data_IF_092453258957
#
_entry.id   IF_092453258957
#
_cell.length_a   1.000
_cell.length_b   1.000
_cell.length_c   1.000
_cell.angle_alpha   90.00
_cell.angle_beta   90.00
_cell.angle_gamma   90.00
#
_symmetry.space_group_name_H-M   'P 1'
#
loop_
_entity.id
_entity.type
_entity.pdbx_description
1 polymer ?
#
# COMPACT_ATOMS: atom_id res chain seq x y z
N UNK A 1 7.35 -30.82 -35.28
CA UNK A 1 8.67 -30.20 -34.34
C UNK A 1 8.12 -28.61 -34.59
N UNK A 2 7.73 -28.09 -33.39
CA UNK A 2 7.86 -28.11 -32.20
C UNK A 2 9.25 -27.04 -32.35
N UNK A 3 8.86 -25.96 -31.24
CA UNK A 3 9.31 -24.67 -30.96
C UNK A 3 8.94 -23.44 -31.05
N UNK A 4 8.80 -22.66 -30.29
CA UNK A 4 9.60 -22.03 -28.52
C UNK A 4 8.81 -21.14 -28.61
N UNK A 5 7.77 -21.65 -27.10
CA UNK A 5 7.32 -20.20 -26.44
C UNK A 5 8.18 -19.36 -25.25
N UNK A 6 9.32 -18.35 -25.65
CA UNK A 6 9.47 -17.29 -25.07
C UNK A 6 9.54 -16.47 -25.93
N UNK A 7 9.26 -15.02 -24.58
CA UNK A 7 8.70 -14.74 -23.50
C UNK A 7 8.30 -13.49 -23.70
N UNK A 8 7.25 -12.67 -23.12
CA UNK A 8 6.26 -11.47 -23.04
C UNK A 8 6.68 -11.21 -21.82
N UNK A 9 7.21 -10.25 -21.40
CA UNK A 9 7.20 -9.92 -20.13
C UNK A 9 6.06 -9.08 -20.01
N UNK A 10 5.49 -9.35 -19.15
CA UNK A 10 4.28 -9.30 -18.45
C UNK A 10 4.65 -7.60 -17.99
N UNK A 11 3.05 -7.11 -18.18
CA UNK A 11 2.81 -5.78 -17.88
C UNK A 11 2.73 -5.63 -16.59
N UNK A 12 3.35 -5.00 -15.77
CA UNK A 12 4.14 -5.12 -14.33
C UNK A 12 4.90 -3.86 -13.89
N UNK A 13 4.62 -2.87 -14.76
CA UNK A 13 4.55 -1.28 -14.23
C UNK A 13 3.26 -1.40 -13.79
N UNK A 14 3.07 -2.02 -13.02
CA UNK A 14 1.55 -1.59 -12.19
C UNK A 14 2.29 -0.62 -10.43
N UNK A 15 2.27 0.38 -11.02
CA UNK A 15 2.08 1.67 -9.79
C UNK A 15 3.18 1.65 -8.53
N UNK A 16 4.31 1.99 -8.92
CA UNK A 16 5.13 2.80 -8.15
C UNK A 16 5.19 4.22 -8.64
N UNK A 17 3.63 4.67 -8.01
CA UNK A 17 3.38 6.34 -7.49
C UNK A 17 2.49 5.57 -6.39
N UNK A 18 3.41 4.95 -5.14
CA UNK A 18 3.01 4.54 -3.59
C UNK A 18 2.96 6.01 -3.29
N UNK A 19 2.17 7.00 -3.07
CA UNK A 19 1.50 7.53 -2.35
C UNK A 19 2.54 8.00 -1.17
N UNK A 20 3.66 8.87 -1.94
CA UNK A 20 3.98 10.25 -1.27
C UNK A 20 2.52 10.68 -0.21
N UNK A 21 2.57 10.21 1.03
CA UNK A 21 1.15 10.75 1.99
C UNK A 21 0.94 9.38 2.81
N UNK A 22 1.00 8.14 2.47
CA UNK A 22 0.20 7.16 2.81
C UNK A 22 1.26 6.73 4.62
N UNK A 23 0.48 7.65 5.63
CA UNK A 23 0.56 7.29 6.91
C UNK A 23 -0.13 5.87 7.31
N UNK A 24 0.99 5.09 7.28
CA UNK A 24 0.42 3.85 7.63
C UNK A 24 0.89 3.58 9.45
N UNK A 25 -0.16 2.98 9.74
CA UNK A 25 0.02 2.92 11.42
C UNK A 25 1.24 1.87 11.80
N UNK A 26 2.45 2.84 12.27
CA UNK A 26 3.54 2.01 12.94
C UNK A 26 3.22 0.75 13.50
N UNK A 27 2.57 0.17 14.21
CA UNK A 27 2.09 -0.69 15.22
C UNK A 27 1.70 -2.23 14.55
N UNK A 28 0.63 -1.75 13.37
CA UNK A 28 0.42 -3.25 12.76
C UNK A 28 0.45 -3.04 11.12
N UNK A 29 1.26 -1.54 10.04
CA UNK A 29 1.41 -1.77 9.09
C UNK A 29 0.40 -1.14 8.56
N UNK A 30 -1.17 -0.89 8.84
CA UNK A 30 -2.01 -0.60 8.01
C UNK A 30 -2.23 0.53 7.59
N UNK A 31 -2.44 0.34 6.56
CA UNK A 31 -2.82 1.63 5.64
C UNK A 31 -4.07 2.36 5.83
N UNK A 32 -5.16 1.52 6.88
CA UNK A 32 -6.47 2.04 7.35
C UNK A 32 -6.36 2.95 8.31
N UNK A 33 -6.27 4.08 8.10
CA UNK A 33 -6.03 5.46 9.09
C UNK A 33 -7.29 6.19 8.59
N UNK A 34 -7.89 7.08 10.08
CA UNK A 34 -8.91 7.58 9.99
C UNK A 34 -8.69 8.99 10.37
N UNK A 35 -9.04 9.98 10.38
CA UNK A 35 -8.60 11.33 10.73
C UNK A 35 -10.12 11.49 11.88
N UNK A 36 -10.00 12.23 13.01
CA UNK A 36 -11.42 12.82 13.51
C UNK A 36 -10.37 13.47 14.72
N UNK A 37 -10.93 15.43 14.29
CA UNK A 37 -10.58 16.41 15.02
C UNK A 37 -9.21 16.60 14.88
N UNK A 38 -8.74 16.59 13.99
CA UNK A 38 -7.54 16.54 13.68
C UNK A 38 -5.90 15.50 13.89
N UNK A 39 -6.32 14.54 15.00
CA UNK A 39 -5.88 13.39 15.28
C UNK A 39 -6.51 12.53 13.97
N UNK A 40 -4.86 11.90 14.27
CA UNK A 40 -5.15 10.37 13.10
C UNK A 40 -5.26 9.50 13.85
N UNK A 41 -6.12 8.28 13.29
CA UNK A 41 -5.47 6.87 14.64
C UNK A 41 -6.15 6.00 13.44
N UNK A 42 -5.61 4.79 13.67
CA UNK A 42 -5.54 3.20 12.67
C UNK A 42 -7.01 2.80 13.34
N UNK A 43 -8.13 2.46 12.29
CA UNK A 43 -8.62 2.31 12.46
C UNK A 43 -8.91 0.37 12.76
N UNK A 44 -7.35 -0.71 12.55
CA UNK A 44 -7.19 -1.55 12.64
C UNK A 44 -6.54 -1.97 13.91
N UNK A 45 -5.61 -1.29 14.41
CA UNK A 45 -4.88 -1.18 15.65
C UNK A 45 -5.13 0.05 16.76
N UNK A 46 -6.27 0.73 16.58
CA UNK A 46 -6.12 1.89 17.78
C UNK A 46 -5.86 2.88 18.19
N UNK A 47 -4.42 2.82 17.29
CA UNK A 47 -3.19 3.39 17.52
C UNK A 47 -3.16 5.23 17.01
N UNK A 48 -3.57 5.85 18.07
CA UNK A 48 -2.90 7.43 17.63
C UNK A 48 -2.12 7.80 17.17
N UNK A 49 -1.83 8.12 15.50
CA UNK A 49 -0.96 9.10 15.16
C UNK A 49 -1.21 10.59 15.38
N UNK A 50 -0.71 11.05 16.65
CA UNK A 50 -0.70 12.60 16.87
C UNK A 50 -0.05 13.43 15.36
#
# INVERSE_FOLDING_TARGET
MGGRLEDMPDVKSLQDVEAEGAKKCPECGSTELAKRDDEIFCKKCGLVLE
#
